data_IF_823888437389
#
_entry.id   IF_823888437389
#
_cell.length_a   1.000
_cell.length_b   1.000
_cell.length_c   1.000
_cell.angle_alpha   90.00
_cell.angle_beta   90.00
_cell.angle_gamma   90.00
#
_symmetry.space_group_name_H-M   'P 1'
#
loop_
_entity.id
_entity.type
_entity.pdbx_description
1 polymer ?
#
# COMPACT_ATOMS: atom_id res chain seq x y z
N UNK A 1 10.18 -16.18 5.75
CA UNK A 1 8.79 -15.25 5.73
C UNK A 1 7.61 -16.22 6.38
N UNK A 2 7.21 -15.62 7.57
CA UNK A 2 6.11 -16.24 8.56
C UNK A 2 5.26 -16.73 7.73
N UNK A 3 4.54 -18.02 8.14
CA UNK A 3 3.46 -18.68 7.46
C UNK A 3 2.36 -17.94 7.45
N UNK A 4 2.33 -16.73 8.32
CA UNK A 4 0.94 -16.07 8.52
C UNK A 4 1.09 -14.69 7.81
N UNK A 5 2.44 -14.58 7.36
CA UNK A 5 2.26 -12.45 6.76
C UNK A 5 2.04 -13.38 4.97
N UNK A 6 2.81 -14.78 4.91
CA UNK A 6 2.85 -15.23 3.56
C UNK A 6 1.38 -15.96 3.20
N UNK A 7 0.41 -16.05 4.12
CA UNK A 7 -0.92 -16.30 3.89
C UNK A 7 -2.09 -15.49 3.91
N UNK A 8 -1.55 -14.11 4.58
CA UNK A 8 -2.21 -12.84 4.55
C UNK A 8 -2.29 -12.28 3.03
N UNK A 9 -0.56 -12.44 2.11
CA UNK A 9 -0.27 -11.71 1.45
C UNK A 9 -1.23 -12.57 -0.14
N UNK A 10 -0.95 -14.04 0.21
CA UNK A 10 -1.71 -14.86 -0.52
C UNK A 10 -3.53 -14.83 -0.65
N UNK A 11 -4.39 -14.61 0.44
CA UNK A 11 -5.78 -14.44 0.30
C UNK A 11 -5.78 -13.02 0.09
N UNK A 12 -5.12 -11.70 0.59
CA UNK A 12 -5.16 -10.48 -0.23
C UNK A 12 -4.95 -10.26 -1.72
N UNK A 13 -4.10 -11.06 -2.33
CA UNK A 13 -3.75 -11.62 -4.01
C UNK A 13 -5.12 -12.50 -4.59
N UNK A 14 -5.02 -13.33 -4.24
CA UNK A 14 -6.99 -13.80 -4.35
C UNK A 14 -7.94 -13.00 -4.60
N UNK A 15 -7.67 -11.80 -3.42
CA UNK A 15 -9.01 -11.51 -3.61
C UNK A 15 -8.98 -10.08 -4.49
N UNK A 16 -7.61 -9.51 -4.49
CA UNK A 16 -7.78 -8.50 -5.63
C UNK A 16 -7.42 -8.84 -7.29
N UNK A 17 -6.59 -10.57 -7.49
CA UNK A 17 -6.15 -10.50 -8.62
C UNK A 17 -6.58 -11.62 -8.88
N UNK A 18 -7.44 -12.28 -8.17
CA UNK A 18 -7.98 -13.58 -8.49
C UNK A 18 -7.15 -15.10 -8.56
N UNK A 19 -7.77 -16.25 -9.01
CA UNK A 19 -6.44 -17.35 -9.37
C UNK A 19 -6.37 -17.46 -11.19
N UNK A 20 -4.90 -17.62 -11.13
CA UNK A 20 -5.31 -18.13 -12.96
C UNK A 20 -6.08 -18.60 -13.40
N UNK A 21 -6.68 -19.66 -12.99
CA UNK A 21 -7.91 -19.59 -13.70
C UNK A 21 -9.25 -18.89 -13.85
N UNK A 22 -8.67 -17.82 -12.93
CA UNK A 22 -10.33 -16.90 -12.89
C UNK A 22 -9.66 -15.41 -12.42
N UNK A 23 -8.49 -14.77 -13.25
CA UNK A 23 -8.25 -13.77 -13.32
C UNK A 23 -9.57 -12.79 -12.78
N UNK A 24 -9.40 -11.77 -12.10
CA UNK A 24 -10.02 -10.25 -11.89
C UNK A 24 -9.79 -9.47 -12.80
N UNK A 25 -11.13 -8.62 -12.85
CA UNK A 25 -10.60 -7.43 -14.21
C UNK A 25 -9.30 -6.75 -13.83
N UNK A 26 -8.73 -5.97 -14.91
CA UNK A 26 -7.79 -4.68 -14.47
C UNK A 26 -8.39 -3.48 -13.93
N UNK A 27 -9.67 -3.34 -13.87
CA UNK A 27 -9.99 -1.89 -13.30
C UNK A 27 -10.29 -2.22 -11.76
N UNK A 28 -9.87 -3.38 -11.50
CA UNK A 28 -10.54 -3.62 -9.77
C UNK A 28 -8.99 -3.57 -9.15
N UNK A 29 -8.07 -4.16 -10.16
CA UNK A 29 -6.69 -4.04 -9.71
C UNK A 29 -6.34 -2.47 -9.78
N UNK A 30 -5.90 -1.73 -10.57
CA UNK A 30 -5.79 -0.67 -10.88
C UNK A 30 -6.63 0.70 -10.03
N UNK A 31 -7.71 0.02 -9.46
CA UNK A 31 -8.49 1.35 -8.77
C UNK A 31 -7.42 0.81 -7.17
N UNK A 32 -7.30 -0.66 -6.23
CA UNK A 32 -6.74 -0.91 -5.07
C UNK A 32 -5.33 0.46 -5.36
N UNK A 33 -4.82 -0.23 -6.04
CA UNK A 33 -3.69 0.52 -6.37
C UNK A 33 -3.80 2.09 -6.69
N UNK A 34 -4.44 2.88 -7.25
CA UNK A 34 -4.96 4.36 -7.23
C UNK A 34 -4.95 4.81 -5.84
N UNK A 35 -5.83 3.71 -4.92
CA UNK A 35 -6.46 4.33 -3.81
C UNK A 35 -5.12 4.25 -2.50
N UNK A 36 -4.67 2.83 -3.15
CA UNK A 36 -3.28 2.77 -2.38
C UNK A 36 -2.05 4.01 -2.03
N UNK A 37 -2.21 4.92 -3.32
CA UNK A 37 -1.16 5.29 -3.75
C UNK A 37 -1.51 6.73 -3.21
N UNK A 38 -3.10 6.91 -3.84
CA UNK A 38 -3.59 8.11 -3.02
C UNK A 38 -3.84 8.28 -1.80
N UNK A 39 -4.08 7.12 -0.66
CA UNK A 39 -3.99 7.23 0.69
C UNK A 39 -2.57 7.64 0.75
N UNK A 40 -1.39 7.04 0.31
CA UNK A 40 0.25 7.25 0.78
C UNK A 40 0.49 8.36 0.57
N UNK A 41 0.22 9.16 -0.50
CA UNK A 41 0.28 10.72 -0.90
C UNK A 41 0.14 11.77 0.56
N UNK A 42 -1.64 11.22 -0.01
CA UNK A 42 -2.13 12.51 1.54
C UNK A 42 -1.26 12.00 2.68
N UNK A 43 -1.14 10.93 3.13
CA UNK A 43 -0.71 10.62 4.52
C UNK A 43 0.96 11.52 4.50
N UNK A 44 1.34 11.40 3.56
CA UNK A 44 2.55 11.99 3.55
C UNK A 44 2.57 13.56 3.61
N UNK A 45 1.68 14.28 2.91
CA UNK A 45 1.20 15.36 2.74
C UNK A 45 0.37 16.10 3.93
N UNK A 46 0.06 15.08 4.90
CA UNK A 46 -0.34 15.38 5.76
C UNK A 46 0.80 15.39 6.89
N UNK A 47 1.73 15.04 7.18
CA UNK A 47 2.86 14.69 7.85
C UNK A 47 4.18 15.76 8.17
N UNK A 48 4.22 16.30 6.57
CA UNK A 48 4.41 17.79 6.08
C UNK A 48 4.00 18.66 6.32
N UNK A 49 2.73 18.59 7.54
CA UNK A 49 1.82 19.78 7.19
C UNK A 49 1.37 20.29 6.10
N UNK A 50 1.43 20.14 4.90
CA UNK A 50 0.86 20.55 3.71
C UNK A 50 -0.66 20.50 3.64
N UNK A 51 -0.91 19.03 4.09
CA UNK A 51 -2.77 19.01 4.42
C UNK A 51 -2.83 18.63 6.05
N UNK A 52 -3.76 19.58 6.48
CA UNK A 52 -4.50 19.33 7.67
C UNK A 52 -5.58 18.38 7.72
N UNK A 53 -5.65 17.07 8.00
CA UNK A 53 -5.88 15.99 8.09
C UNK A 53 -7.03 15.98 9.22
N UNK A 54 -8.43 15.38 9.45
CA UNK A 54 -9.25 15.41 10.65
C UNK A 54 -8.65 14.31 11.20
N UNK A 55 -8.51 14.28 12.29
CA UNK A 55 -8.19 13.12 13.53
C UNK A 55 -8.83 11.54 13.14
N UNK A 56 -9.68 11.87 12.78
CA UNK A 56 -10.07 10.23 11.88
C UNK A 56 -9.09 9.52 10.95
N UNK A 57 -8.85 10.67 10.40
CA UNK A 57 -7.84 10.19 8.95
C UNK A 57 -6.44 9.76 9.41
N UNK A 58 -5.96 10.84 10.52
CA UNK A 58 -4.45 10.47 10.90
C UNK A 58 -4.34 9.38 11.15
N UNK A 59 -5.77 8.62 12.45
CA UNK A 59 -5.50 7.13 12.70
C UNK A 59 -5.54 5.82 11.35
N UNK A 60 -6.40 6.55 10.16
CA UNK A 60 -6.45 6.02 9.57
C UNK A 60 -5.36 5.68 8.38
N UNK A 61 -4.67 6.47 8.63
CA UNK A 61 -3.37 6.65 7.72
C UNK A 61 -2.37 5.61 7.85
N UNK A 62 -1.75 4.87 9.17
CA UNK A 62 -0.68 3.77 8.94
C UNK A 62 -1.53 2.46 8.49
N UNK A 63 -2.68 2.28 8.95
CA UNK A 63 -3.50 1.15 8.33
C UNK A 63 -3.39 1.59 6.99
N UNK A 64 -3.44 2.50 6.27
CA UNK A 64 -3.37 2.31 4.35
C UNK A 64 -2.52 2.08 4.18
N UNK A 65 -1.16 2.80 4.63
CA UNK A 65 0.14 2.55 4.35
C UNK A 65 0.39 1.23 4.53
N UNK A 66 -0.30 0.28 6.11
CA UNK A 66 0.52 -0.99 5.99
C UNK A 66 -0.95 -1.94 4.50
N UNK A 67 -1.66 -1.37 3.97
CA UNK A 67 -2.38 -1.83 3.20
C UNK A 67 -1.76 -1.76 1.58
N UNK A 68 -1.24 -0.43 1.56
CA UNK A 68 -0.69 -0.64 0.21
C UNK A 68 0.94 -1.23 0.01
N UNK A 69 1.57 -1.46 1.43
CA UNK A 69 2.67 -2.40 1.19
C UNK A 69 2.43 -3.77 1.39
N UNK A 70 1.37 -4.01 1.91
CA UNK A 70 0.67 -6.21 1.67
C UNK A 70 0.43 -6.13 0.20
N UNK A 71 -0.44 -4.86 -0.94
CA UNK A 71 -0.70 -4.91 -1.99
C UNK A 71 0.82 -4.87 -3.29
N UNK A 72 1.72 -4.13 -2.86
CA UNK A 72 2.86 -4.00 -3.02
C UNK A 72 3.67 -5.30 -3.01
N UNK A 73 3.64 -5.94 -2.23
CA UNK A 73 4.25 -7.37 -1.76
C UNK A 73 3.51 -8.25 -2.60
N UNK A 74 2.32 -8.64 -2.95
CA UNK A 74 1.79 -9.13 -3.64
C UNK A 74 1.92 -8.87 -5.20
N UNK A 75 1.90 -7.78 -5.81
CA UNK A 75 2.61 -7.43 -7.13
C UNK A 75 4.10 -7.76 -7.24
N UNK A 76 5.31 -7.70 -6.51
CA UNK A 76 6.37 -8.12 -6.06
C UNK A 76 6.17 -10.25 -6.67
N UNK A 77 5.48 -10.62 -5.89
CA UNK A 77 5.01 -11.92 -5.76
C UNK A 77 4.85 -12.36 -6.95
N UNK A 78 3.79 -11.80 -7.84
CA UNK A 78 2.99 -12.15 -8.94
C UNK A 78 3.85 -11.66 -10.50
N UNK A 79 5.70 -11.53 -9.88
CA UNK A 79 7.03 -11.30 -10.96
C UNK A 79 6.70 -9.73 -11.15
N UNK A 80 5.87 -8.88 -10.91
CA UNK A 80 6.23 -7.60 -11.38
C UNK A 80 6.83 -6.83 -10.31
N UNK A 81 8.34 -6.49 -11.22
CA UNK A 81 9.08 -6.28 -10.46
C UNK A 81 9.88 -4.96 -10.22
N UNK A 82 8.82 -3.99 -10.62
CA UNK A 82 8.73 -2.68 -10.91
C UNK A 82 8.28 -1.97 -9.37
N UNK A 83 7.04 -3.02 -9.30
CA UNK A 83 5.91 -2.54 -8.26
C UNK A 83 6.64 -2.87 -6.85
N UNK A 84 7.74 -3.21 -7.11
CA UNK A 84 8.51 -4.01 -5.76
C UNK A 84 9.25 -2.45 -5.54
N UNK A 85 9.65 -1.88 -6.21
CA UNK A 85 10.29 -0.58 -6.17
C UNK A 85 9.28 0.43 -5.93
N UNK A 86 8.10 0.93 -6.50
CA UNK A 86 7.21 1.24 -6.41
C UNK A 86 6.99 1.41 -4.59
N UNK A 87 6.64 -0.06 -4.25
CA UNK A 87 6.61 0.12 -2.80
C UNK A 87 7.63 0.45 -1.93
N UNK A 88 8.81 0.47 -2.07
CA UNK A 88 9.66 0.75 -1.57
C UNK A 88 10.00 1.93 -1.53
N UNK A 89 10.20 2.68 -2.61
CA UNK A 89 10.18 4.38 -2.58
C UNK A 89 8.88 4.99 -1.69
N UNK A 90 7.62 3.83 -1.98
CA UNK A 90 6.28 4.81 -0.89
C UNK A 90 6.68 4.32 0.14
N UNK A 91 7.02 3.47 0.54
CA UNK A 91 7.52 2.97 2.09
C UNK A 91 8.77 3.85 2.49
N UNK A 92 9.90 4.11 1.92
CA UNK A 92 10.77 5.31 2.44
C UNK A 92 10.35 6.88 2.38
N UNK A 93 9.49 6.93 1.83
CA UNK A 93 9.02 8.72 1.78
C UNK A 93 8.14 8.50 2.79
N UNK A 94 7.18 7.75 2.67
CA UNK A 94 6.77 8.23 4.58
C UNK A 94 7.60 7.67 5.65
N UNK A 95 8.15 6.89 5.54
CA UNK A 95 9.03 6.96 6.75
C UNK A 95 10.09 8.18 7.16
N UNK A 96 10.72 9.08 5.98
CA UNK A 96 11.33 10.19 5.68
C UNK A 96 10.49 11.55 6.48
N UNK A 97 8.86 11.35 5.76
CA UNK A 97 7.94 11.92 6.19
C UNK A 97 7.65 12.08 7.59
N UNK A 98 7.74 11.34 7.89
CA UNK A 98 7.26 10.49 9.51
C UNK A 98 8.50 11.12 10.48
N UNK A 99 9.52 11.17 10.04
CA UNK A 99 11.19 11.21 10.81
C UNK A 99 10.84 12.90 10.55
N UNK A 100 10.59 13.48 9.76
CA UNK A 100 10.71 14.64 9.44
C UNK A 100 9.51 15.58 10.31
N UNK A 101 8.29 14.52 10.79
CA UNK A 101 7.52 15.25 11.34
C UNK A 101 8.04 15.13 13.05
N UNK A 102 9.13 14.37 13.53
CA UNK A 102 9.50 14.16 14.67
C UNK A 102 8.63 12.72 15.56
N UNK A 103 7.81 11.83 14.39
CA UNK A 103 7.33 10.80 15.06
C UNK A 103 8.31 9.39 15.00
#
# INVERSE_FOLDING_TARGET
MDIVLEGIIALVGVLIYGTEDRPRPAILRNTVRTVGFVGAAVAVASLVGAVALPPVFALAAPVWILCLLIVLMVEHELGRTMYAFAAFFAGAAVVVAAIAAGL
#
